data_IF_292386995119
#
_entry.id   IF_292386995119
#
_cell.length_a   1.000
_cell.length_b   1.000
_cell.length_c   1.000
_cell.angle_alpha   90.00
_cell.angle_beta   90.00
_cell.angle_gamma   90.00
#
_symmetry.space_group_name_H-M   'P 1'
#
loop_
_entity.id
_entity.type
_entity.pdbx_description
1 polymer ?
#
# COMPACT_ATOMS: atom_id res chain seq x y z
N UNK A 1 -0.10 20.29 -0.59
CA UNK A 1 -0.56 18.62 -1.03
C UNK A 1 -1.73 18.19 -0.65
N UNK A 2 -2.78 18.02 -1.66
CA UNK A 2 -4.14 17.85 -1.23
C UNK A 2 -4.12 15.85 -1.13
N UNK A 3 -3.51 15.37 0.17
CA UNK A 3 -3.47 14.10 0.24
C UNK A 3 -5.05 13.28 0.74
N UNK A 4 -5.48 12.29 0.06
CA UNK A 4 -7.10 11.63 0.25
C UNK A 4 -6.35 10.35 1.11
N UNK A 5 -7.26 10.51 2.54
CA UNK A 5 -7.23 9.35 3.39
C UNK A 5 -8.17 8.47 3.24
N UNK A 6 -8.02 7.41 3.44
CA UNK A 6 -9.03 5.94 3.66
C UNK A 6 -9.56 6.09 5.34
N UNK A 7 -10.82 6.36 4.96
CA UNK A 7 -11.31 5.57 6.66
C UNK A 7 -12.65 4.86 6.53
N UNK A 8 -12.26 3.87 7.22
CA UNK A 8 -13.38 3.15 7.62
C UNK A 8 -13.38 2.89 9.28
N UNK A 9 -14.63 4.01 10.21
CA UNK A 9 -14.66 4.16 10.88
C UNK A 9 -15.12 2.43 11.94
N UNK A 10 -15.55 1.71 11.42
CA UNK A 10 -16.14 0.35 11.97
C UNK A 10 -15.65 -0.77 11.55
N UNK A 11 -14.54 -0.91 10.70
CA UNK A 11 -13.55 -2.06 10.63
C UNK A 11 -13.13 -2.50 11.93
N UNK A 12 -13.78 -4.01 11.87
CA UNK A 12 -12.84 -4.51 13.20
C UNK A 12 -10.93 -5.08 12.88
N UNK A 13 -10.86 -4.74 11.28
CA UNK A 13 -9.13 -5.17 11.26
C UNK A 13 -8.85 -3.73 10.49
N UNK A 14 -7.61 -3.44 10.14
CA UNK A 14 -7.24 -2.08 9.60
C UNK A 14 -6.51 -2.83 8.49
N UNK A 15 -5.84 -4.01 8.50
CA UNK A 15 -5.14 -4.61 7.48
C UNK A 15 -5.95 -4.67 6.13
N UNK A 16 -6.75 -4.35 5.84
CA UNK A 16 -7.49 -4.30 4.29
C UNK A 16 -7.17 -2.69 3.85
N UNK A 17 -7.46 -1.57 4.92
CA UNK A 17 -7.35 -0.44 4.27
C UNK A 17 -6.05 0.22 4.29
N UNK A 18 -5.20 -0.52 5.46
CA UNK A 18 -3.80 -0.22 5.83
C UNK A 18 -3.12 -1.11 3.86
N UNK A 19 -3.44 -2.18 3.40
CA UNK A 19 -3.49 -2.44 2.03
C UNK A 19 -3.41 -1.82 1.01
N UNK A 20 -5.18 -1.16 1.18
CA UNK A 20 -5.22 -0.42 0.31
C UNK A 20 -5.20 1.23 0.00
N UNK A 21 -4.60 1.85 1.15
CA UNK A 21 -4.26 2.90 1.30
C UNK A 21 -2.14 2.90 0.69
N UNK A 22 -1.58 1.53 0.92
CA UNK A 22 -0.16 1.66 0.74
C UNK A 22 -0.56 1.35 -0.82
N UNK A 23 -1.50 1.03 -2.19
CA UNK A 23 -1.09 0.33 -3.40
C UNK A 23 -2.11 1.82 -3.89
N UNK A 24 -2.63 2.46 -3.27
CA UNK A 24 -2.79 4.21 -3.94
C UNK A 24 -1.80 5.17 -2.98
N UNK A 25 -0.84 4.51 -2.80
CA UNK A 25 -0.23 5.87 -1.98
C UNK A 25 -0.63 7.28 -1.15
N UNK A 26 -2.14 6.05 -0.68
CA UNK A 26 -2.78 7.51 0.21
C UNK A 26 -3.04 7.18 1.93
N UNK A 27 -2.97 8.54 2.13
CA UNK A 27 -2.88 8.32 3.94
C UNK A 27 -4.36 7.66 4.64
N UNK A 28 -4.03 7.25 5.94
CA UNK A 28 -4.93 6.58 6.68
C UNK A 28 -5.47 7.50 8.14
N UNK A 29 -6.68 7.45 7.79
CA UNK A 29 -7.34 7.58 9.24
C UNK A 29 -7.55 6.67 9.89
N UNK A 30 -6.53 6.75 11.67
CA UNK A 30 -6.77 5.46 12.27
C UNK A 30 -8.25 6.13 13.54
N UNK A 31 -9.35 5.95 13.74
CA UNK A 31 -10.62 5.72 14.59
C UNK A 31 -10.26 5.28 15.51
N UNK A 32 -9.67 5.43 16.49
CA UNK A 32 -10.15 4.63 17.65
C UNK A 32 -11.09 5.09 18.63
N UNK A 33 -11.73 6.21 18.56
CA UNK A 33 -12.85 6.72 19.44
C UNK A 33 -14.11 7.02 18.47
N UNK A 34 -14.94 6.16 18.23
CA UNK A 34 -16.29 6.60 17.14
C UNK A 34 -17.28 7.39 18.02
N UNK A 35 -17.23 8.53 18.34
CA UNK A 35 -18.21 9.21 18.88
C UNK A 35 -18.88 8.65 20.39
N UNK A 36 -17.94 8.37 21.32
CA UNK A 36 -17.77 7.43 22.19
C UNK A 36 -17.75 6.45 22.69
N UNK A 37 -17.93 5.64 21.62
CA UNK A 37 -17.78 3.69 21.15
C UNK A 37 -16.24 3.71 21.09
N UNK A 38 -15.45 2.66 22.06
CA UNK A 38 -14.14 2.69 22.18
C UNK A 38 -13.97 1.38 20.78
N UNK A 39 -13.35 1.74 19.55
CA UNK A 39 -13.13 0.40 18.63
C UNK A 39 -11.16 0.42 18.59
N UNK A 40 -10.64 -0.02 19.63
CA UNK A 40 -9.71 -0.43 20.08
C UNK A 40 -9.04 -0.45 18.77
N UNK A 41 -7.58 -0.64 18.20
CA UNK A 41 -7.17 -1.43 17.43
C UNK A 41 -6.38 -2.89 18.15
N UNK A 42 -5.94 -3.94 17.79
CA UNK A 42 -5.17 -4.89 17.96
C UNK A 42 -3.73 -4.50 17.58
N UNK A 43 -3.13 -5.36 19.06
CA UNK A 43 -1.65 -4.97 18.66
C UNK A 43 -1.15 -5.21 17.48
N UNK A 44 -1.61 -6.05 16.31
CA UNK A 44 -0.83 -6.81 15.35
C UNK A 44 -2.04 -5.25 14.04
N UNK A 45 -3.19 -5.07 14.32
CA UNK A 45 -3.27 -3.52 13.43
C UNK A 45 -2.24 -2.36 13.83
N UNK A 46 -1.76 -2.32 15.43
CA UNK A 46 -0.75 -0.99 15.74
C UNK A 46 0.44 -1.02 14.95
N UNK A 47 0.87 -2.67 15.01
CA UNK A 47 2.28 -2.90 14.30
C UNK A 47 1.90 -3.04 13.26
N UNK A 48 1.08 -3.30 12.44
CA UNK A 48 0.72 -3.02 10.99
C UNK A 48 0.62 -1.57 10.65
N UNK A 49 0.36 -0.69 11.01
CA UNK A 49 0.23 1.16 10.84
C UNK A 49 1.10 1.52 11.15
N UNK A 50 2.35 1.35 12.20
CA UNK A 50 3.75 1.35 11.90
C UNK A 50 4.37 1.25 11.46
N UNK A 51 4.41 0.00 10.51
CA UNK A 51 5.04 -0.52 9.21
C UNK A 51 4.72 0.08 8.21
N UNK A 52 3.70 0.21 7.94
CA UNK A 52 3.28 0.77 6.48
C UNK A 52 3.45 2.50 6.97
N UNK A 53 3.17 2.73 7.66
CA UNK A 53 4.06 4.65 7.95
C UNK A 53 5.00 4.85 7.83
N UNK A 54 5.72 4.01 7.98
CA UNK A 54 7.67 4.11 8.07
C UNK A 54 7.82 3.72 6.49
N UNK A 55 6.78 2.65 5.89
CA UNK A 55 7.58 1.91 3.83
C UNK A 55 6.70 3.80 3.29
N UNK A 56 5.84 4.28 3.81
CA UNK A 56 5.26 5.79 3.13
C UNK A 56 5.94 7.07 3.18
N UNK A 57 6.47 7.01 4.22
CA UNK A 57 7.37 7.76 4.54
C UNK A 57 8.85 8.04 3.95
N UNK A 58 9.05 6.77 4.03
CA UNK A 58 10.57 6.50 3.59
C UNK A 58 10.64 6.55 1.99
N UNK A 59 9.43 6.32 0.87
CA UNK A 59 9.28 6.24 -0.29
C UNK A 59 8.29 7.65 -0.43
N UNK A 60 7.94 8.66 0.56
CA UNK A 60 7.19 9.52 0.08
C UNK A 60 7.50 10.37 -1.65
N UNK A 61 8.42 10.66 -2.07
CA UNK A 61 9.10 11.15 -3.17
C UNK A 61 8.30 10.28 -4.27
N UNK A 62 8.65 8.83 -4.39
CA UNK A 62 7.76 8.21 -5.34
C UNK A 62 6.54 7.79 -5.26
N UNK A 63 5.77 7.34 -4.15
CA UNK A 63 4.42 7.31 -3.66
C UNK A 63 3.39 8.80 -4.26
N UNK A 64 4.04 9.87 -4.77
CA UNK A 64 3.29 10.78 -5.15
C UNK A 64 3.57 11.25 -6.57
N UNK A 65 4.22 10.08 -7.47
CA UNK A 65 4.47 10.13 -8.75
C UNK A 65 3.52 9.95 -9.56
N UNK A 66 3.33 11.20 -10.80
CA UNK A 66 2.26 11.73 -11.70
C UNK A 66 2.19 10.11 -12.75
N UNK A 67 3.41 9.46 -12.85
CA UNK A 67 3.71 8.51 -13.58
C UNK A 67 3.01 7.19 -12.96
N UNK A 68 2.03 7.80 -11.87
CA UNK A 68 1.78 5.99 -11.11
C UNK A 68 0.87 4.72 -11.71
N UNK A 69 0.77 3.77 -11.85
CA UNK A 69 0.22 2.93 -12.69
C UNK A 69 -0.17 1.85 -12.09
N UNK A 70 -1.42 1.85 -11.11
CA UNK A 70 -2.50 1.13 -10.77
C UNK A 70 -2.71 -0.49 -11.36
N UNK A 71 -2.93 -1.51 -10.80
CA UNK A 71 -3.20 -2.82 -11.20
C UNK A 71 -2.15 -3.49 -12.31
N UNK A 72 -0.95 -3.16 -11.82
CA UNK A 72 0.39 -3.62 -12.82
C UNK A 72 0.27 -5.35 -13.00
N UNK A 73 0.20 -6.25 -13.70
CA UNK A 73 0.16 -7.30 -14.33
C UNK A 73 0.98 -8.16 -12.91
N UNK A 74 0.12 -9.03 -12.82
CA UNK A 74 0.73 -9.86 -11.76
C UNK A 74 1.22 -11.46 -12.24
N UNK A 75 1.88 -11.99 -11.79
CA UNK A 75 2.18 -13.11 -12.67
C UNK A 75 1.10 -14.45 -11.25
N UNK A 76 0.32 -13.83 -11.08
CA UNK A 76 -0.78 -14.71 -9.78
C UNK A 76 -1.72 -15.18 -10.60
N UNK A 77 -2.31 -16.58 -10.65
CA UNK A 77 -3.23 -16.90 -11.54
C UNK A 77 -4.48 -16.51 -10.67
N UNK A 78 -4.68 -15.81 -9.30
CA UNK A 78 -5.46 -16.08 -7.88
C UNK A 78 -6.36 -14.96 -8.11
N UNK A 79 -6.10 -13.92 -8.49
CA UNK A 79 -6.68 -12.56 -9.09
C UNK A 79 -6.76 -11.47 -8.03
N UNK A 80 -6.10 -12.56 -6.68
CA UNK A 80 -6.19 -11.37 -5.74
C UNK A 80 -4.73 -10.84 -4.91
N UNK A 81 -3.36 -10.84 -5.80
CA UNK A 81 -2.53 -10.24 -5.58
C UNK A 81 -2.81 -8.68 -6.66
N UNK A 82 -2.67 -7.62 -5.79
CA UNK A 82 -2.47 -6.97 -6.66
C UNK A 82 -1.28 -5.85 -6.70
N UNK A 83 -0.63 -5.57 -7.68
CA UNK A 83 0.74 -4.00 -7.29
C UNK A 83 -0.05 -2.95 -8.19
N UNK A 84 0.70 -1.58 -8.03
CA UNK A 84 1.17 -0.52 -8.39
C UNK A 84 2.58 -0.54 -8.08
N UNK A 85 2.54 -0.07 -9.54
CA UNK A 85 4.27 0.67 -9.99
C UNK A 85 4.10 2.28 -10.09
N UNK A 86 5.31 2.52 -9.39
CA UNK A 86 5.61 4.14 -8.99
C UNK A 86 6.95 4.67 -9.73
N UNK A 87 7.17 4.83 -10.68
CA UNK A 87 8.13 5.48 -11.39
C UNK A 87 8.30 6.90 -10.83
N UNK A 88 9.97 6.73 -10.79
CA UNK A 88 10.83 8.35 -10.57
C UNK A 88 10.05 8.94 -11.36
N UNK A 89 10.48 10.38 -10.89
CA UNK A 89 10.61 11.48 -11.33
C UNK A 89 11.84 11.80 -12.13
N UNK A 90 12.46 13.06 -13.08
CA UNK A 90 13.39 12.85 -13.41
C UNK A 90 14.65 13.02 -12.58
N UNK A 91 14.24 13.94 -11.47
CA UNK A 91 15.78 13.53 -9.82
C UNK A 91 15.63 11.87 -9.41
N UNK A 92 15.14 11.29 -9.96
CA UNK A 92 15.16 9.55 -9.44
C UNK A 92 14.97 8.43 -10.67
N UNK A 93 15.89 8.02 -10.92
CA UNK A 93 15.70 6.52 -11.40
C UNK A 93 14.88 5.65 -10.85
N UNK A 94 14.46 5.50 -9.80
CA UNK A 94 14.22 4.13 -9.13
C UNK A 94 12.54 4.13 -9.19
N UNK A 95 12.21 2.75 -9.86
CA UNK A 95 10.74 2.94 -9.47
C UNK A 95 10.45 1.92 -8.20
N UNK A 96 9.93 2.74 -7.74
CA UNK A 96 8.94 1.94 -6.67
C UNK A 96 7.60 0.60 -6.88
N UNK A 97 7.52 -0.66 -6.43
CA UNK A 97 6.47 -1.68 -6.65
C UNK A 97 6.14 -1.58 -5.08
N UNK A 98 5.09 -1.58 -4.92
CA UNK A 98 3.98 -1.73 -3.85
C UNK A 98 3.47 -2.79 -4.00
N UNK A 99 2.64 -4.18 -3.78
CA UNK A 99 2.25 -5.10 -3.75
C UNK A 99 1.34 -5.54 -2.23
N UNK A 100 0.17 -5.75 -2.97
CA UNK A 100 -0.98 -5.93 -1.58
C UNK A 100 -1.45 -7.40 -2.43
N UNK A 101 -1.46 -8.45 -0.98
CA UNK A 101 -2.46 -9.68 -0.71
C UNK A 101 -3.63 -9.67 -0.35
N UNK A 102 -4.90 -10.06 -1.22
CA UNK A 102 -5.84 -9.84 -0.66
C UNK A 102 -7.11 -11.44 -0.73
N UNK A 103 -6.10 -12.34 -0.61
CA UNK A 103 -6.45 -13.39 -0.22
C UNK A 103 -6.58 -13.82 1.39
N UNK A 104 -6.98 -15.02 1.40
CA UNK A 104 -6.53 -15.15 3.22
C UNK A 104 -6.05 -16.75 3.16
N UNK A 105 -4.55 -16.66 2.70
CA UNK A 105 -3.58 -17.23 2.22
C UNK A 105 -2.32 -16.91 1.96
N UNK A 106 -1.05 -17.50 2.07
CA UNK A 106 0.40 -16.84 1.53
C UNK A 106 -0.09 -17.58 0.16
N UNK A 107 0.51 -15.98 -0.79
CA UNK A 107 1.00 -16.20 -2.24
C UNK A 107 2.79 -16.63 -1.98
N UNK A 108 2.65 -17.91 -2.65
CA UNK A 108 4.26 -18.33 -3.39
C UNK A 108 4.63 -18.02 -4.72
N UNK A 109 5.69 -18.11 -5.20
CA UNK A 109 6.21 -18.16 -6.21
C UNK A 109 6.85 -16.70 -6.78
N UNK A 110 6.82 -16.36 -8.54
CA UNK A 110 7.10 -15.24 -8.66
C UNK A 110 5.76 -14.55 -8.79
N UNK A 111 5.93 -13.28 -8.56
CA UNK A 111 4.46 -12.65 -8.04
C UNK A 111 4.72 -11.00 -9.11
N UNK A 112 5.83 -10.56 -9.93
CA UNK A 112 6.42 -9.62 -10.65
C UNK A 112 7.15 -10.09 -11.95
N UNK A 113 6.99 -10.06 -13.09
CA UNK A 113 7.59 -9.86 -13.82
C UNK A 113 7.82 -8.22 -14.30
N UNK A 114 9.40 -7.69 -14.26
CA UNK A 114 9.87 -6.54 -14.65
C UNK A 114 10.68 -6.30 -15.66
N UNK A 115 10.27 -5.58 -16.43
CA UNK A 115 11.75 -4.97 -17.21
C UNK A 115 12.87 -5.02 -16.48
N UNK A 116 14.14 -5.36 -16.88
CA UNK A 116 15.39 -4.56 -16.41
C UNK A 116 15.59 -3.31 -17.03
N UNK A 117 15.68 -2.33 -16.14
CA UNK A 117 16.34 -0.69 -16.66
C UNK A 117 17.79 -0.94 -16.57
N UNK A 118 18.43 -1.23 -17.58
CA UNK A 118 20.30 -0.80 -17.39
C UNK A 118 20.27 0.48 -17.39
N UNK A 119 19.70 1.68 -16.64
CA UNK A 119 20.65 2.52 -16.37
C UNK A 119 21.52 3.20 -15.25
N UNK A 120 22.74 2.19 -15.86
CA UNK A 120 23.82 2.62 -14.72
C UNK A 120 24.35 3.85 -14.58
#
# INVERSE_FOLDING_TARGET
>A
MHQVHISDRWSKSKIKYLQMALFNGVGIETWENVWGIWNQMTDRDCQATKMVANIMREFAPLLTSDLWTPFYKTEQDTNLIFASQWPGTANTSLTLWTLINRSDKDSNGSQLEVKHNDNH
#
